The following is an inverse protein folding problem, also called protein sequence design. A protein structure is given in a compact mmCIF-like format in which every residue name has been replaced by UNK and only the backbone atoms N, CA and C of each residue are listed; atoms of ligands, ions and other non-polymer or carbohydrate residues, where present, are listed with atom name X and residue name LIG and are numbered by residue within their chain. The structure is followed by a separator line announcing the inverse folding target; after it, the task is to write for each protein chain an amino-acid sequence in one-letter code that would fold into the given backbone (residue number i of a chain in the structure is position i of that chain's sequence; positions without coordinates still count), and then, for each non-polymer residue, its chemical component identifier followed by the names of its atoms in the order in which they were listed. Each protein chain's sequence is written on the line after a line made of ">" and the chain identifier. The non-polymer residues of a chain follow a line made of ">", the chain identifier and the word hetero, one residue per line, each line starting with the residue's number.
data_IF_083929475560
#
_entry.id   IF_083929475560
#
_cell.length_a   1.000
_cell.length_b   1.000
_cell.length_c   1.000
_cell.angle_alpha   90.00
_cell.angle_beta   90.00
_cell.angle_gamma   90.00
#
_symmetry.space_group_name_H-M   'P 1'
#
loop_
_entity.id
_entity.type
_entity.pdbx_description
1 polymer ?
#
# COMPACT_ATOMS: atom_id res chain seq x y z
N UNK A 1 -2.26 -11.00 -0.30
CA UNK A 1 -1.27 -10.87 0.78
C UNK A 1 -0.36 -10.58 -0.11
N UNK A 2 0.56 -9.72 1.25
CA UNK A 2 2.54 -9.35 0.20
C UNK A 2 3.29 -9.68 1.54
N UNK A 3 4.49 -10.42 1.26
CA UNK A 3 5.61 -10.59 2.62
C UNK A 3 6.94 -10.31 1.65
N UNK A 4 7.50 -9.54 2.50
CA UNK A 4 8.97 -8.81 1.93
C UNK A 4 10.08 -9.66 2.36
N UNK A 5 11.14 -9.32 2.00
CA UNK A 5 12.03 -9.90 2.14
C UNK A 5 12.90 -9.51 3.55
N UNK A 6 12.70 -8.70 3.89
CA UNK A 6 13.13 -7.60 5.65
C UNK A 6 12.18 -8.40 6.44
N UNK A 7 11.05 -9.37 6.45
CA UNK A 7 10.43 -10.39 7.37
C UNK A 7 9.50 -9.05 7.79
N UNK A 8 8.84 -8.72 6.88
CA UNK A 8 6.97 -8.52 7.01
C UNK A 8 6.16 -8.60 6.45
N UNK A 9 5.15 -8.72 6.75
CA UNK A 9 4.15 -9.57 5.88
C UNK A 9 2.76 -8.61 6.08
N UNK A 10 1.63 -8.69 5.63
CA UNK A 10 0.15 -7.96 5.85
C UNK A 10 -0.31 -8.44 4.61
N UNK A 11 -2.08 -8.12 4.69
CA UNK A 11 -2.90 -8.29 3.66
C UNK A 11 -3.27 -6.84 3.15
N UNK A 12 -2.64 -6.93 1.86
CA UNK A 12 -2.90 -5.23 0.98
C UNK A 12 -4.10 -5.59 0.08
N UNK A 13 -4.82 -6.39 0.31
CA UNK A 13 -6.19 -6.25 -0.50
C UNK A 13 -7.40 -7.55 -0.06
N UNK A 14 -9.03 -7.42 -0.01
CA UNK A 14 -9.56 -8.07 0.57
C UNK A 14 -9.43 -9.31 -0.99
N UNK A 15 -9.53 -9.01 -1.95
CA UNK A 15 -9.65 -9.63 -3.01
C UNK A 15 -8.63 -9.56 -4.18
N UNK A 16 -8.41 -10.11 -5.47
CA UNK A 16 -7.45 -9.91 -6.49
C UNK A 16 -8.13 -8.53 -7.40
N UNK A 17 -8.83 -8.71 -7.27
CA UNK A 17 -9.49 -7.35 -8.36
C UNK A 17 -9.33 -6.08 -7.46
N UNK A 18 -9.63 -6.06 -5.81
CA UNK A 18 -9.35 -4.75 -5.31
C UNK A 18 -7.77 -4.68 -5.17
N UNK A 19 -7.13 -5.29 -5.39
CA UNK A 19 -5.56 -5.82 -5.18
C UNK A 19 -4.81 -5.30 -6.57
N UNK A 20 -5.29 -5.62 -7.73
CA UNK A 20 -5.07 -5.00 -8.80
C UNK A 20 -5.56 -3.17 -8.69
N UNK A 21 -6.77 -2.81 -8.33
CA UNK A 21 -7.56 -1.72 -8.59
C UNK A 21 -6.01 -0.75 -7.76
N UNK A 22 -6.02 -1.19 -6.24
CA UNK A 22 -4.88 -0.83 -5.27
C UNK A 22 -3.69 -0.29 -6.34
N UNK A 23 -2.87 -0.92 -7.19
CA UNK A 23 -1.42 -1.19 -7.80
C UNK A 23 -1.70 -0.05 -8.91
N UNK A 24 -2.99 -0.23 -9.84
CA UNK A 24 -2.98 1.07 -10.47
C UNK A 24 -3.55 2.64 -10.06
N UNK A 25 -3.92 2.39 -8.95
CA UNK A 25 -4.63 3.76 -8.61
C UNK A 25 -3.73 4.28 -7.46
N UNK A 26 -2.58 3.38 -6.39
CA UNK A 26 -1.84 3.73 -5.65
C UNK A 26 -0.63 3.22 -6.07
N UNK A 27 0.30 3.53 -6.66
CA UNK A 27 1.68 2.50 -7.46
C UNK A 27 2.93 2.30 -5.83
N UNK A 28 2.48 3.80 -5.49
CA UNK A 28 3.75 3.48 -4.16
C UNK A 28 2.91 3.49 -2.79
N UNK A 29 2.21 2.34 -3.11
CA UNK A 29 1.49 1.62 -1.79
C UNK A 29 2.03 1.47 -0.70
N UNK A 30 3.63 0.37 -1.03
CA UNK A 30 4.62 0.19 -0.38
C UNK A 30 5.61 1.18 0.63
N UNK A 31 5.18 2.53 -0.29
CA UNK A 31 5.91 3.75 0.71
C UNK A 31 4.47 4.29 1.38
N UNK A 32 3.07 3.99 1.21
CA UNK A 32 2.03 4.46 2.57
C UNK A 32 2.36 3.45 3.39
N UNK A 33 2.70 2.25 3.22
CA UNK A 33 2.65 1.23 4.51
C UNK A 33 4.09 1.64 5.51
N UNK A 34 5.26 2.05 4.65
CA UNK A 34 6.44 1.98 5.31
C UNK A 34 6.41 3.67 5.94
N UNK A 35 5.54 4.65 5.75
CA UNK A 35 5.14 6.05 6.10
C UNK A 35 4.44 5.87 7.01
N UNK A 36 3.82 5.16 7.53
CA UNK A 36 2.59 4.43 7.83
C UNK A 36 2.29 5.23 9.38
N UNK A 37 3.34 5.74 10.34
CA UNK A 37 3.10 6.18 11.45
C UNK A 37 2.53 5.11 12.43
N UNK A 38 2.63 3.35 12.11
CA UNK A 38 2.33 2.73 12.92
C UNK A 38 0.97 2.32 12.58
N UNK A 39 0.61 2.47 11.37
CA UNK A 39 -0.85 2.41 10.76
C UNK A 39 -1.86 3.27 10.75
N UNK A 40 -1.34 4.91 11.45
CA UNK A 40 -2.19 6.20 11.67
C UNK A 40 -2.40 6.31 10.44
N UNK A 41 -4.04 5.99 9.83
CA UNK A 41 -4.29 6.38 8.63
C UNK A 41 -4.51 7.96 8.10
N UNK A 42 -4.11 8.94 9.18
CA UNK A 42 -4.16 10.37 8.95
C UNK A 42 -2.89 10.38 8.40
N UNK A 43 -1.72 9.65 8.73
CA UNK A 43 -0.67 9.78 8.28
C UNK A 43 -0.03 8.99 7.04
N UNK A 44 -0.40 8.01 6.69
CA UNK A 44 -1.08 7.59 5.38
C UNK A 44 -1.94 8.49 4.10
N UNK A 45 -2.40 9.09 4.96
CA UNK A 45 -2.80 10.20 3.72
C UNK A 45 -1.95 11.22 3.61
N UNK A 46 -1.28 11.99 4.27
CA UNK A 46 -0.21 12.34 4.66
C UNK A 46 0.49 12.39 3.46
N UNK A 47 1.41 11.21 3.72
CA UNK A 47 2.05 10.73 2.95
C UNK A 47 1.77 10.33 1.50
N UNK A 48 0.64 10.17 0.99
CA UNK A 48 -0.08 10.20 -0.39
C UNK A 48 0.11 11.04 -1.00
N UNK A 49 -0.37 12.36 -0.18
CA UNK A 49 -0.05 13.83 -0.86
C UNK A 49 1.14 14.55 -1.21
N UNK A 50 2.48 13.93 -0.40
CA UNK A 50 3.63 14.41 -0.84
C UNK A 50 4.46 13.17 -2.03
N UNK A 51 3.90 12.08 -1.79
CA UNK A 51 4.57 10.86 -3.08
C UNK A 51 3.98 11.51 -4.54
N UNK A 52 2.63 12.31 -4.62
CA UNK A 52 1.96 12.38 -5.66
C UNK A 52 2.72 13.53 -6.35
N UNK A 53 3.11 14.81 -5.65
CA UNK A 53 4.03 16.10 -5.71
C UNK A 53 5.38 15.43 -6.65
N UNK A 54 5.60 14.37 -5.72
CA UNK A 54 7.30 14.00 -6.62
C UNK A 54 6.97 13.70 -8.36
N UNK A 55 7.78 13.77 -9.26
CA UNK A 55 7.88 13.89 -10.27
C UNK A 55 8.34 12.23 -10.77
N UNK A 56 9.08 11.49 -10.18
CA UNK A 56 9.32 10.27 -10.37
C UNK A 56 7.90 9.31 -10.24
N UNK A 57 7.24 9.64 -9.82
CA UNK A 57 6.10 9.29 -9.69
C UNK A 57 4.66 9.70 -10.48
N UNK A 58 4.95 10.83 -10.61
CA UNK A 58 4.00 11.50 -12.22
C UNK A 58 4.21 10.91 -13.09
N UNK A 59 5.45 10.00 -13.67
CA UNK A 59 6.04 9.65 -15.02
C UNK A 59 5.12 8.16 -14.81
N UNK A 60 5.27 7.32 -13.89
CA UNK A 60 4.83 6.92 -13.45
C UNK A 60 2.71 6.26 -13.44
N UNK A 61 2.28 7.42 -13.47
CA UNK A 61 1.02 7.97 -13.63
C UNK A 61 0.52 7.88 -14.82
N UNK A 62 1.61 7.99 -16.13
CA UNK A 62 0.44 8.00 -17.05
C UNK A 62 0.44 6.93 -18.16
N UNK A 63 0.59 6.27 -17.34
CA UNK A 63 -0.10 4.63 -18.02
C UNK A 63 -0.97 3.50 -17.37
N UNK A 64 -1.45 4.42 -16.04
CA UNK A 64 -2.48 4.55 -15.12
C UNK A 64 -3.63 4.09 -16.24
N UNK A 65 -4.01 5.50 -17.05
CA UNK A 65 -5.07 5.18 -17.89
C UNK A 65 -5.37 4.26 -18.79
N UNK A 66 -4.40 4.32 -19.32
CA UNK A 66 -4.19 3.04 -20.59
C UNK A 66 -4.60 1.28 -19.67
N UNK A 67 -4.00 1.53 -18.53
CA UNK A 67 -4.42 -0.30 -18.16
C UNK A 67 -5.76 0.08 -17.59
N UNK A 68 -6.39 1.33 -17.09
CA UNK A 68 -7.60 1.21 -16.00
C UNK A 68 -8.57 0.40 -17.87
N UNK A 69 -8.64 1.21 -19.00
CA UNK A 69 -9.44 0.91 -20.05
C UNK A 69 -9.53 -0.11 -20.40
N UNK A 70 -7.91 -0.62 -21.05
CA UNK A 70 -7.78 -2.19 -21.24
C UNK A 70 -8.41 -3.18 -20.41
N UNK A 71 -8.32 -3.20 -19.05
CA UNK A 71 -8.56 -4.18 -17.82
C UNK A 71 -10.45 -3.45 -17.42
N UNK A 72 -10.88 -2.47 -17.89
CA UNK A 72 -12.10 -2.31 -17.52
C UNK A 72 -12.80 -2.17 -15.99
N UNK A 73 -11.41 -1.43 -15.85
CA UNK A 73 -11.24 -0.76 -14.35
C UNK A 73 -12.13 0.65 -14.17
N UNK A 74 -12.92 0.43 -13.15
CA UNK A 74 -12.93 2.25 -12.36
C UNK A 74 -12.20 2.45 -11.10
N UNK A 75 -11.18 3.48 -11.86
CA UNK A 75 -10.11 4.08 -10.79
C UNK A 75 -10.64 4.31 -9.74
N UNK A 76 -11.98 5.59 -9.59
CA UNK A 76 -12.71 6.02 -8.84
C UNK A 76 -14.00 5.07 -8.21
N UNK A 77 -13.70 4.08 -8.46
CA UNK A 77 -14.50 2.55 -6.95
C UNK A 77 -14.07 2.78 -6.21
N UNK A 78 -12.21 2.95 -5.98
CA UNK A 78 -11.61 2.92 -4.46
C UNK A 78 -11.10 4.00 -3.80
N UNK A 79 -10.82 4.18 -2.87
CA UNK A 79 -10.24 4.53 -1.83
C UNK A 79 -9.00 3.90 -1.68
N UNK A 80 -7.84 3.83 -2.35
CA UNK A 80 -6.85 2.61 -1.65
C UNK A 80 -6.05 2.87 -0.76
N UNK A 81 -5.97 4.17 -0.29
CA UNK A 81 -5.60 4.62 1.25
C UNK A 81 -6.43 3.75 2.59
N UNK A 82 -7.18 3.87 2.34
CA UNK A 82 -8.78 3.04 3.38
C UNK A 82 -8.78 2.09 2.82
N UNK A 83 -8.57 1.27 1.14
CA UNK A 83 -8.89 -0.18 1.42
C UNK A 83 -7.67 -0.97 1.63
N UNK A 84 -6.31 -0.13 1.28
CA UNK A 84 -4.92 -0.71 2.05
C UNK A 84 -4.76 -0.95 3.57
N UNK A 85 -5.57 0.33 4.14
CA UNK A 85 -5.80 0.22 5.61
C UNK A 85 -6.58 -1.00 6.19
N UNK A 86 -7.79 -0.83 5.55
CA UNK A 86 -9.17 -2.28 5.82
C UNK A 86 -8.25 -3.24 5.95
N UNK A 87 -7.25 -3.43 4.41
CA UNK A 87 -7.23 -4.79 4.65
C UNK A 87 -5.87 -5.35 5.47
N UNK A 88 -5.02 -4.25 5.71
CA UNK A 88 -4.09 -4.46 6.99
C UNK A 88 -4.63 -5.00 8.45
N UNK A 89 -6.21 -4.67 8.58
CA UNK A 89 -6.77 -4.45 9.96
C UNK A 89 -7.48 -5.45 9.72
N UNK A 90 -8.29 -5.93 8.61
CA UNK A 90 -8.80 -7.03 8.70
C UNK A 90 -9.01 -7.86 9.61
N UNK A 91 -10.10 -9.00 9.70
CA UNK A 91 -9.90 -10.51 10.54
C UNK A 91 -10.42 -11.28 9.40
N UNK A 92 -9.53 -12.52 9.59
CA UNK A 92 -8.76 -13.02 10.87
C UNK A 92 -6.83 -12.50 10.69
N UNK A 93 -6.29 -12.16 11.08
CA UNK A 93 -4.52 -11.87 11.40
C UNK A 93 -4.08 -13.29 10.83
N UNK A 94 -3.16 -13.34 9.65
CA UNK A 94 -2.65 -14.54 9.14
C UNK A 94 -0.98 -14.02 9.62
N UNK A 95 -0.64 -14.90 10.80
CA UNK A 95 1.02 -14.96 10.98
C UNK A 95 1.33 -15.49 10.03
N UNK A 96 2.67 -14.88 9.08
CA UNK A 96 3.49 -15.46 8.45
C UNK A 96 4.97 -16.13 9.45
N UNK A 97 5.52 -16.71 9.09
CA UNK A 97 6.89 -17.23 10.08
C UNK A 97 7.76 -17.75 8.68
N UNK A 98 8.91 -17.49 9.05
CA UNK A 98 10.07 -18.09 8.37
C UNK A 98 10.57 -19.55 8.62
N UNK A 99 11.22 -20.08 7.75
CA UNK A 99 11.84 -21.55 8.20
C UNK A 99 12.32 -21.96 9.40
N UNK A 100 12.62 -21.23 9.65
CA UNK A 100 13.84 -20.81 11.15
C UNK A 100 12.28 -20.85 12.18
N UNK A 101 11.24 -20.45 12.23
CA UNK A 101 10.13 -20.16 13.03
C UNK A 101 9.61 -18.68 13.69
N UNK A 102 11.00 -17.69 12.92
CA UNK A 102 10.55 -16.20 13.04
C UNK A 102 9.56 -15.61 12.40
N UNK A 103 8.55 -14.90 13.58
CA UNK A 103 7.87 -14.48 12.81
C UNK A 103 7.92 -12.94 11.98
N UNK A 104 6.87 -12.83 11.27
CA UNK A 104 7.11 -11.78 10.69
C UNK A 104 6.55 -10.47 11.13
N UNK A 105 6.79 -9.36 11.22
CA UNK A 105 5.97 -8.09 11.44
C UNK A 105 5.44 -7.81 10.46
N UNK A 106 4.45 -6.34 11.14
CA UNK A 106 3.01 -6.07 10.47
C UNK A 106 4.23 -5.00 8.96
N UNK A 107 3.32 -4.95 7.78
CA UNK A 107 3.91 -4.17 6.91
C UNK A 107 3.48 -2.45 7.53
N UNK A 108 2.29 -2.11 7.85
CA UNK A 108 2.63 -0.93 9.05
C UNK A 108 4.33 -0.41 9.51
N UNK A 109 5.16 0.43 9.57
CA UNK A 109 6.21 1.04 9.98
C UNK A 109 5.98 2.25 10.65
N UNK A 110 6.73 2.57 11.81
CA UNK A 110 6.92 3.56 12.26
C UNK A 110 6.77 5.18 11.94
N UNK A 111 7.86 5.12 10.48
CA UNK A 111 8.16 6.17 10.12
C UNK A 111 7.10 7.02 9.15
N UNK A 112 7.44 7.88 9.09
CA UNK A 112 5.97 9.38 8.95
C UNK A 112 6.34 9.85 7.85
N UNK A 113 5.13 10.90 7.10
CA UNK A 113 4.74 11.19 5.96
C UNK A 113 6.48 12.69 5.95
N UNK A 114 6.55 13.09 7.22
CA UNK A 114 7.82 13.71 7.19
C UNK A 114 9.52 13.62 6.82
N UNK A 115 8.84 12.16 7.12
CA UNK A 115 10.58 11.32 7.37
C UNK A 115 11.14 11.57 5.36
N UNK A 116 10.28 11.72 4.75
CA UNK A 116 10.44 11.50 3.07
C UNK A 116 11.59 12.62 2.81
N UNK A 117 11.30 13.76 3.59
CA UNK A 117 12.07 15.18 3.25
C UNK A 117 13.43 14.56 3.79
N UNK A 118 14.26 13.96 3.81
CA UNK A 118 15.59 13.52 4.65
C UNK A 118 16.08 12.65 3.40
#
# INVERSE_FOLDING_TARGET
>A
MYISSEGAAGKIAKSFDEFILILITCPFWTDLLKFSGEGQLAEMRKTLIYLQSNEEYIEVGKSKTKLATKLSLNLLSIDPVEKLHEAMNSKPEIAVSSISGDLFHSLFNSFVANDLRR
#
